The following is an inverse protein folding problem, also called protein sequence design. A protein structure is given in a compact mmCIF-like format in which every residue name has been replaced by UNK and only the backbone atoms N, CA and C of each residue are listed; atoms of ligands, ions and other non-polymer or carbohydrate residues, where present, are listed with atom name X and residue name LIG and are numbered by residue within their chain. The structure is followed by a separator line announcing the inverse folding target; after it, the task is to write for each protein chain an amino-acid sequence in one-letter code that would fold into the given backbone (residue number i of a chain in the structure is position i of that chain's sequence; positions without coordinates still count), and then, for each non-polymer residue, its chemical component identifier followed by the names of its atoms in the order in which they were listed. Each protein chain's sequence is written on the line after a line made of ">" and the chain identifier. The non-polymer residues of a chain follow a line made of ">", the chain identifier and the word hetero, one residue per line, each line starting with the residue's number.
data_IF_535894377943
#
_entry.id   IF_535894377943
#
_cell.length_a   1.000
_cell.length_b   1.000
_cell.length_c   1.000
_cell.angle_alpha   90.00
_cell.angle_beta   90.00
_cell.angle_gamma   90.00
#
_symmetry.space_group_name_H-M   'P 1'
#
loop_
_entity.id
_entity.type
_entity.pdbx_description
1 polymer ?
#
# COMPACT_ATOMS: atom_id res chain seq x y z
N UNK A 1 14.47 -16.97 13.91
CA UNK A 1 15.73 -16.65 14.67
C UNK A 1 14.98 -14.88 14.40
N UNK A 2 15.13 -14.52 15.86
CA UNK A 2 14.97 -13.01 15.76
C UNK A 2 15.98 -12.42 14.76
N UNK A 3 15.45 -11.90 13.85
CA UNK A 3 16.44 -11.02 13.17
C UNK A 3 16.26 -9.38 13.05
N UNK A 4 16.33 -8.92 14.19
CA UNK A 4 16.66 -7.71 14.97
C UNK A 4 15.42 -6.49 15.06
N UNK A 5 14.32 -7.73 14.65
CA UNK A 5 12.92 -6.75 14.90
C UNK A 5 12.65 -5.71 15.78
N UNK A 6 12.36 -4.94 15.96
CA UNK A 6 12.60 -3.30 16.75
C UNK A 6 10.86 -3.25 17.73
N UNK A 7 10.84 -3.97 18.74
CA UNK A 7 9.65 -4.04 19.77
C UNK A 7 9.63 -2.68 21.09
N UNK A 8 8.71 -2.22 20.91
CA UNK A 8 8.44 -0.54 21.52
C UNK A 8 7.46 -1.52 23.01
N UNK A 9 7.98 -1.40 24.03
CA UNK A 9 7.42 -1.64 25.31
C UNK A 9 6.79 -0.30 25.96
N UNK A 10 5.40 -0.10 25.98
CA UNK A 10 4.82 0.66 27.08
C UNK A 10 4.57 0.57 27.86
N UNK A 11 5.06 0.49 29.25
CA UNK A 11 5.13 -0.51 30.43
C UNK A 11 5.33 0.58 31.69
N UNK A 12 4.63 1.30 32.68
CA UNK A 12 5.12 2.13 33.95
C UNK A 12 5.67 1.28 34.78
N UNK A 13 5.26 -0.13 35.24
CA UNK A 13 5.97 -0.96 36.13
C UNK A 13 7.36 -1.10 35.57
N UNK A 14 8.35 -1.04 36.30
CA UNK A 14 9.99 -1.31 35.89
C UNK A 14 9.80 -3.02 36.22
N UNK A 15 9.18 -3.91 37.28
CA UNK A 15 9.59 -4.84 36.72
C UNK A 15 8.67 -5.89 36.15
N UNK A 16 7.60 -5.30 35.31
CA UNK A 16 6.97 -5.89 34.10
C UNK A 16 7.66 -6.00 32.89
N UNK A 17 8.74 -4.59 32.84
CA UNK A 17 9.00 -4.23 31.75
C UNK A 17 10.66 -4.45 31.81
N UNK A 18 10.82 -5.08 32.62
CA UNK A 18 11.78 -5.58 32.81
C UNK A 18 11.90 -7.53 32.64
N UNK A 19 11.17 -7.68 33.06
CA UNK A 19 10.05 -9.05 32.34
C UNK A 19 10.49 -9.52 31.25
N UNK A 20 9.61 -8.46 30.15
CA UNK A 20 9.22 -9.23 29.14
C UNK A 20 10.76 -8.20 28.53
N UNK A 21 11.05 -7.01 28.74
CA UNK A 21 12.20 -6.69 27.53
C UNK A 21 13.30 -7.67 27.63
N UNK A 22 13.94 -7.36 28.51
CA UNK A 22 15.30 -8.11 29.12
C UNK A 22 15.31 -9.34 29.26
N UNK A 23 14.35 -10.29 30.17
CA UNK A 23 14.43 -11.99 30.61
C UNK A 23 14.10 -12.24 29.67
N UNK A 24 12.66 -11.74 28.31
CA UNK A 24 11.72 -12.46 27.88
C UNK A 24 12.61 -12.26 26.19
N UNK A 25 12.24 -11.14 25.51
CA UNK A 25 12.36 -10.69 24.15
C UNK A 25 14.23 -10.34 23.69
N UNK A 26 14.66 -9.86 24.91
CA UNK A 26 16.38 -9.18 24.88
C UNK A 26 17.06 -10.89 24.10
N UNK A 27 17.30 -11.70 25.00
CA UNK A 27 18.05 -13.28 24.69
C UNK A 27 17.70 -13.72 23.31
N UNK A 28 16.72 -13.22 22.69
CA UNK A 28 16.18 -13.98 21.66
C UNK A 28 16.30 -12.76 19.84
N UNK A 29 17.30 -12.00 20.75
CA UNK A 29 18.18 -10.92 19.73
C UNK A 29 17.00 -9.41 19.00
N UNK A 30 16.22 -9.97 20.09
CA UNK A 30 14.95 -8.31 19.19
C UNK A 30 15.27 -7.06 20.05
N UNK A 31 15.50 -5.98 19.57
CA UNK A 31 15.86 -4.72 19.92
C UNK A 31 14.51 -4.25 20.65
N UNK A 32 14.33 -4.05 21.89
CA UNK A 32 13.26 -3.11 22.66
C UNK A 32 13.73 -1.83 23.22
N UNK A 33 12.79 -1.01 23.17
CA UNK A 33 12.64 0.06 23.72
C UNK A 33 11.87 0.09 24.82
N UNK A 34 12.22 0.56 25.89
CA UNK A 34 10.91 0.75 26.94
C UNK A 34 10.73 2.22 27.42
N UNK A 35 9.29 2.62 27.24
CA UNK A 35 8.78 3.62 27.51
C UNK A 35 7.86 3.76 28.85
N UNK A 36 7.30 4.72 29.69
CA UNK A 36 6.58 4.55 30.78
C UNK A 36 5.45 4.89 30.71
N UNK A 37 5.04 5.71 29.38
CA UNK A 37 4.16 6.76 29.03
C UNK A 37 3.31 6.70 27.74
N UNK A 38 2.55 6.68 27.91
CA UNK A 38 1.67 7.07 26.33
C UNK A 38 2.10 7.97 25.53
N UNK A 39 2.46 9.55 25.79
CA UNK A 39 3.52 10.70 25.19
C UNK A 39 4.68 10.26 24.59
N UNK A 40 5.42 9.18 25.39
CA UNK A 40 6.59 9.23 24.81
C UNK A 40 6.37 8.30 23.63
N UNK A 41 5.58 7.15 24.23
CA UNK A 41 5.06 6.43 22.93
C UNK A 41 4.79 6.60 21.87
N UNK A 42 3.93 7.57 21.62
CA UNK A 42 3.65 8.09 20.54
C UNK A 42 4.76 9.04 19.56
N UNK A 43 5.67 10.06 20.67
CA UNK A 43 6.67 10.59 19.93
C UNK A 43 8.08 9.50 19.32
N UNK A 44 8.07 8.48 20.40
CA UNK A 44 8.96 7.44 19.76
C UNK A 44 8.65 6.99 18.47
N UNK A 45 7.17 6.47 18.10
CA UNK A 45 6.74 5.53 17.01
C UNK A 45 6.36 6.25 16.11
N UNK A 46 6.57 7.90 16.16
CA UNK A 46 6.29 8.50 14.85
C UNK A 46 7.64 9.37 14.31
N UNK A 47 8.90 9.01 15.27
CA UNK A 47 10.03 8.93 14.82
C UNK A 47 10.96 8.00 14.35
N UNK A 48 10.52 6.64 15.29
CA UNK A 48 11.20 5.42 14.85
C UNK A 48 10.06 4.15 14.91
N UNK A 49 9.12 3.99 13.72
CA UNK A 49 8.39 3.20 13.57
C UNK A 49 8.72 2.20 14.42
N UNK A 50 7.90 0.82 15.09
CA UNK A 50 8.84 -0.11 15.51
C UNK A 50 8.01 -1.43 14.85
N UNK A 51 8.57 -2.36 14.55
CA UNK A 51 8.15 -3.36 14.43
C UNK A 51 6.84 -4.31 15.01
N UNK A 52 6.63 -3.93 16.21
CA UNK A 52 5.47 -4.57 17.26
C UNK A 52 5.23 -3.21 18.30
N UNK A 53 4.34 -3.08 18.81
CA UNK A 53 3.95 -2.22 20.27
C UNK A 53 3.90 -3.12 21.42
N UNK A 54 3.94 -3.49 22.57
CA UNK A 54 3.70 -4.37 23.48
C UNK A 54 3.03 -2.81 24.77
N UNK A 55 1.45 -2.62 24.93
CA UNK A 55 1.00 -1.64 25.57
C UNK A 55 0.19 -1.96 26.75
N UNK A 56 0.56 -1.25 27.67
CA UNK A 56 -0.19 -1.85 29.09
C UNK A 56 -1.26 -0.77 29.04
N UNK A 57 -2.76 -1.91 29.19
CA UNK A 57 -4.02 -0.85 29.32
C UNK A 57 -4.22 0.34 30.21
N UNK A 58 -3.33 0.26 31.44
CA UNK A 58 -3.43 1.04 32.26
C UNK A 58 -1.81 1.75 32.45
N UNK A 59 -1.84 2.66 31.64
CA UNK A 59 -1.08 3.73 31.86
C UNK A 59 -1.25 4.93 32.36
N UNK A 60 0.24 5.54 32.80
CA UNK A 60 -0.75 6.97 33.66
C UNK A 60 -0.53 8.11 32.82
N UNK A 61 -2.09 8.71 32.78
CA UNK A 61 -2.47 9.88 32.18
C UNK A 61 -3.04 9.74 30.98
N UNK A 62 -2.29 8.90 30.01
CA UNK A 62 -3.38 8.52 28.93
C UNK A 62 -3.43 6.96 28.76
N UNK A 63 -4.38 6.20 29.08
CA UNK A 63 -4.60 4.93 29.02
C UNK A 63 -4.41 3.99 27.58
N UNK A 64 -4.03 3.09 27.88
CA UNK A 64 -3.55 2.01 26.51
C UNK A 64 -4.58 2.06 25.32
N UNK A 65 -6.11 2.16 26.03
CA UNK A 65 -6.97 2.44 24.67
C UNK A 65 -7.17 3.62 24.33
N UNK A 66 -6.76 5.26 24.62
CA UNK A 66 -6.21 6.31 24.19
C UNK A 66 -5.12 6.22 23.64
N UNK A 67 -4.14 5.54 23.84
CA UNK A 67 -3.18 5.23 23.00
C UNK A 67 -3.61 4.82 21.61
N UNK A 68 -4.02 3.57 21.98
CA UNK A 68 -4.31 2.95 20.53
C UNK A 68 -5.07 4.16 19.59
N UNK A 69 -6.31 4.77 19.88
CA UNK A 69 -6.68 5.55 19.38
C UNK A 69 -5.97 6.67 18.62
N UNK A 70 -5.08 7.09 19.05
CA UNK A 70 -3.66 8.16 19.18
C UNK A 70 -3.00 7.79 17.97
N UNK A 71 -2.42 6.44 17.67
CA UNK A 71 -1.89 5.47 16.97
C UNK A 71 -2.71 5.65 15.20
N UNK A 72 -4.51 5.14 15.92
CA UNK A 72 -4.95 4.93 14.36
C UNK A 72 -5.26 6.23 14.10
N UNK A 73 -5.26 7.59 14.70
CA UNK A 73 -5.84 8.92 14.41
C UNK A 73 -4.35 9.09 13.30
N UNK A 74 -2.73 8.84 13.55
CA UNK A 74 -2.10 9.34 13.90
C UNK A 74 -1.52 8.66 12.21
N UNK A 75 -1.85 7.54 11.60
CA UNK A 75 -2.04 6.71 10.41
C UNK A 75 -0.59 5.94 11.04
N UNK A 76 -0.08 5.31 12.07
CA UNK A 76 0.93 4.44 12.35
C UNK A 76 0.40 2.95 12.59
N UNK A 77 1.26 2.33 11.61
CA UNK A 77 0.80 1.32 11.31
C UNK A 77 1.41 -0.24 11.68
N UNK A 78 2.03 0.23 13.22
CA UNK A 78 2.67 -0.53 13.91
C UNK A 78 1.51 -1.46 14.89
N UNK A 79 1.12 -2.87 14.63
CA UNK A 79 0.52 -4.13 15.63
C UNK A 79 1.00 -3.61 16.73
N UNK A 80 -0.43 -3.66 17.70
CA UNK A 80 -0.08 -3.06 19.08
C UNK A 80 -1.01 -4.41 19.55
N UNK A 81 0.01 -4.76 20.79
CA UNK A 81 -0.45 -6.11 21.27
C UNK A 81 -1.06 -5.49 22.95
N UNK A 82 -2.09 -5.63 23.60
CA UNK A 82 -2.50 -4.75 24.92
C UNK A 82 -2.04 -5.68 25.99
N UNK A 83 -0.75 -5.42 27.28
CA UNK A 83 -1.25 -6.11 28.38
C UNK A 83 -1.84 -5.55 29.16
N UNK A 84 -3.10 -6.39 29.83
CA UNK A 84 -4.14 -6.48 30.34
C UNK A 84 -3.77 -6.72 32.08
N UNK A 85 -4.42 -7.01 33.21
CA UNK A 85 -4.52 -7.88 34.24
C UNK A 85 -5.52 -8.97 33.71
N UNK A 86 -5.41 -9.52 34.47
CA UNK A 86 -6.64 -10.80 34.75
C UNK A 86 -7.67 -10.21 35.59
N UNK A 87 -8.98 -10.42 34.87
CA UNK A 87 -10.18 -9.44 35.51
C UNK A 87 -10.16 -8.38 34.51
N UNK A 88 -9.24 -7.84 33.54
CA UNK A 88 -9.74 -6.56 32.35
C UNK A 88 -10.24 -7.09 31.29
N UNK A 89 -11.10 -8.17 30.98
CA UNK A 89 -12.02 -8.95 30.12
C UNK A 89 -12.50 -7.71 29.18
N UNK A 90 -13.38 -6.49 29.91
CA UNK A 90 -14.22 -5.72 29.51
C UNK A 90 -12.80 -4.91 28.57
N UNK A 91 -11.97 -4.74 29.20
CA UNK A 91 -11.45 -3.79 28.73
C UNK A 91 -10.50 -4.16 27.18
N UNK A 92 -9.71 -5.46 27.53
CA UNK A 92 -9.70 -6.13 26.41
C UNK A 92 -10.57 -6.29 25.40
N UNK A 93 -11.59 -6.60 25.61
CA UNK A 93 -12.57 -6.49 24.29
C UNK A 93 -12.39 -4.90 23.95
N UNK A 94 -12.76 -4.06 24.31
CA UNK A 94 -12.30 -2.75 23.89
C UNK A 94 -11.55 -2.33 23.42
N UNK A 95 -10.30 -2.87 23.74
CA UNK A 95 -8.85 -2.34 23.16
C UNK A 95 -8.87 -3.30 21.58
N UNK A 96 -9.34 -4.69 21.45
CA UNK A 96 -9.86 -5.14 20.28
C UNK A 96 -10.72 -4.55 19.13
N UNK A 97 -11.80 -3.46 19.79
CA UNK A 97 -12.33 -2.61 19.10
C UNK A 97 -11.64 -1.42 18.33
N UNK A 98 -11.00 -1.23 19.39
CA UNK A 98 -9.93 -0.24 18.91
C UNK A 98 -8.61 -0.34 17.76
N UNK A 99 -8.58 -1.78 17.82
CA UNK A 99 -7.73 -1.96 16.36
C UNK A 99 -5.95 -2.89 17.01
N UNK A 100 -6.78 -3.21 18.59
CA UNK A 100 -5.47 -4.11 19.14
C UNK A 100 -5.65 -4.97 18.26
N UNK A 101 -4.46 -6.14 18.06
CA UNK A 101 -4.00 -7.04 16.93
C UNK A 101 -4.36 -8.37 18.54
N UNK A 102 -3.93 -7.94 19.30
CA UNK A 102 -3.59 -9.37 19.90
C UNK A 102 -3.80 -8.50 21.74
N UNK A 103 -4.27 -9.53 22.73
CA UNK A 103 -4.27 -9.36 24.47
C UNK A 103 -2.88 -9.97 24.84
N UNK A 104 -2.25 -9.77 26.21
CA UNK A 104 -1.57 -10.33 26.92
C UNK A 104 -2.14 -10.12 28.17
N UNK A 105 -2.55 -11.19 29.35
CA UNK A 105 -3.35 -11.33 30.54
C UNK A 105 -2.06 -11.64 31.51
N UNK A 106 -1.44 -10.67 32.16
CA UNK A 106 -0.84 -10.47 32.99
C UNK A 106 -1.65 -11.14 34.12
N UNK A 107 -0.23 -12.12 35.25
CA UNK A 107 0.31 -12.67 35.06
C UNK A 107 1.05 -13.55 33.81
N UNK A 108 2.16 -13.63 33.01
CA UNK A 108 2.43 -14.57 32.14
C UNK A 108 3.84 -15.11 32.22
N UNK A 109 4.10 -16.33 31.65
CA UNK A 109 5.69 -16.64 31.71
C UNK A 109 6.56 -15.84 30.93
N UNK A 110 7.75 -16.08 30.56
CA UNK A 110 8.65 -15.62 29.47
C UNK A 110 8.24 -16.04 28.39
N UNK A 111 8.01 -17.52 28.07
CA UNK A 111 7.68 -18.20 27.12
C UNK A 111 5.97 -17.98 26.33
N UNK A 112 5.33 -17.46 27.42
CA UNK A 112 4.00 -16.93 26.75
C UNK A 112 3.96 -15.87 26.24
N UNK A 113 5.16 -14.72 26.37
CA UNK A 113 5.66 -13.45 25.95
C UNK A 113 5.97 -13.77 24.48
N UNK A 114 7.05 -14.53 24.57
CA UNK A 114 7.81 -15.09 23.31
C UNK A 114 6.59 -15.60 22.54
N UNK A 115 6.08 -16.18 22.55
CA UNK A 115 5.30 -17.28 21.52
C UNK A 115 3.85 -16.29 21.11
N UNK A 116 3.57 -15.27 22.45
CA UNK A 116 2.23 -13.98 21.34
C UNK A 116 3.05 -13.20 20.46
N UNK A 117 4.37 -12.26 20.84
CA UNK A 117 5.25 -12.05 19.89
C UNK A 117 5.46 -12.16 18.87
N UNK A 118 5.97 -13.90 18.56
CA UNK A 118 6.21 -14.30 17.62
C UNK A 118 5.09 -14.13 16.52
N UNK A 119 3.97 -14.77 16.73
CA UNK A 119 2.78 -15.03 16.14
C UNK A 119 2.34 -13.80 15.60
N UNK A 120 2.63 -12.67 16.56
CA UNK A 120 2.48 -11.39 15.97
C UNK A 120 3.19 -10.88 14.88
N UNK A 121 4.40 -10.93 14.87
CA UNK A 121 5.62 -10.37 14.03
C UNK A 121 4.95 -11.26 13.10
N UNK A 122 5.27 -12.69 12.64
CA UNK A 122 4.79 -13.25 11.89
C UNK A 122 3.29 -12.86 10.93
N UNK A 123 2.33 -12.92 11.71
CA UNK A 123 0.87 -12.36 10.98
C UNK A 123 1.22 -11.11 10.21
N UNK A 124 1.69 -9.79 11.21
CA UNK A 124 2.45 -9.00 10.95
C UNK A 124 3.40 -8.41 9.21
N UNK A 125 4.11 -9.65 8.97
CA UNK A 125 5.19 -9.79 8.06
C UNK A 125 4.14 -10.48 6.76
N UNK A 126 3.27 -11.23 7.27
CA UNK A 126 2.66 -12.18 5.87
C UNK A 126 1.51 -11.70 5.69
N UNK A 127 0.71 -10.72 5.78
CA UNK A 127 0.29 -9.48 6.07
C UNK A 127 0.75 -8.21 4.91
N UNK A 128 1.74 -7.78 5.43
CA UNK A 128 2.94 -7.44 4.43
C UNK A 128 3.05 -7.96 3.14
N UNK A 129 3.67 -9.02 3.19
CA UNK A 129 4.36 -9.50 2.09
C UNK A 129 2.81 -9.88 0.75
N UNK A 130 2.01 -10.03 1.42
CA UNK A 130 0.68 -10.27 1.10
C UNK A 130 0.21 -9.10 0.13
N UNK A 131 0.25 -7.82 0.85
CA UNK A 131 -0.08 -6.96 0.44
C UNK A 131 0.91 -5.98 -0.90
N UNK A 132 2.20 -6.63 -0.67
CA UNK A 132 3.38 -6.33 -1.73
C UNK A 132 2.86 -7.00 -3.02
N UNK A 133 2.99 -8.44 -2.69
CA UNK A 133 2.42 -9.05 -4.24
C UNK A 133 1.11 -8.29 -4.69
N UNK A 134 -0.13 -8.40 -3.83
CA UNK A 134 -1.14 -7.84 -4.25
C UNK A 134 -1.15 -6.49 -5.23
N UNK A 135 -0.62 -5.76 -4.71
CA UNK A 135 0.35 -4.86 -5.35
C UNK A 135 0.89 -4.58 -6.75
N UNK A 136 2.12 -5.85 -6.82
CA UNK A 136 2.61 -6.00 -7.88
C UNK A 136 1.96 -6.74 -8.90
N UNK A 137 0.63 -7.80 -8.49
CA UNK A 137 0.17 -8.09 -9.17
C UNK A 137 -0.89 -7.26 -10.09
N UNK A 138 -1.16 -6.36 -9.40
CA UNK A 138 -2.59 -5.27 -9.93
C UNK A 138 -1.72 -4.11 -10.99
N UNK A 139 -0.62 -4.24 -10.93
CA UNK A 139 0.82 -3.06 -11.40
C UNK A 139 0.64 -3.83 -12.75
N UNK A 140 1.26 -5.12 -12.79
CA UNK A 140 1.78 -5.98 -13.73
C UNK A 140 0.43 -6.39 -14.82
N UNK A 141 -0.81 -6.76 -14.31
CA UNK A 141 -2.52 -6.96 -14.53
C UNK A 141 -2.50 -5.24 -15.45
N UNK A 142 -2.60 -4.20 -14.84
CA UNK A 142 -2.80 -3.01 -15.58
C UNK A 142 -1.90 -2.95 -16.70
N UNK A 143 -0.36 -3.00 -16.91
CA UNK A 143 0.36 -2.89 -17.76
C UNK A 143 0.19 -4.22 -18.85
N UNK A 144 -0.08 -5.03 -18.37
CA UNK A 144 -0.64 -6.00 -19.31
C UNK A 144 -1.94 -5.73 -20.38
N UNK A 145 -3.05 -4.94 -19.54
CA UNK A 145 -4.17 -4.64 -20.39
C UNK A 145 -3.90 -3.56 -21.28
N UNK A 146 -2.96 -2.58 -21.34
CA UNK A 146 -2.49 -1.59 -21.78
C UNK A 146 -1.98 -2.61 -23.20
N UNK A 147 -0.97 -3.21 -22.84
CA UNK A 147 -0.18 -3.97 -23.71
C UNK A 147 -1.05 -4.54 -24.80
N UNK A 148 -2.09 -5.04 -24.36
CA UNK A 148 -3.30 -6.10 -25.21
C UNK A 148 -4.17 -4.93 -25.97
N UNK A 149 -4.61 -3.39 -25.29
CA UNK A 149 -5.51 -2.61 -26.19
C UNK A 149 -4.58 -2.11 -27.32
N UNK A 150 -2.92 -2.08 -27.01
CA UNK A 150 -1.72 -1.33 -28.51
C UNK A 150 -2.05 -2.95 -29.23
N UNK A 151 -1.70 -3.47 -28.97
CA UNK A 151 -2.09 -4.83 -30.07
C UNK A 151 -3.08 -5.20 -30.55
N UNK A 152 -4.40 -5.14 -30.07
CA UNK A 152 -5.42 -4.65 -30.97
C UNK A 152 -5.76 -3.48 -31.47
N UNK A 153 -5.49 -2.88 -31.15
CA UNK A 153 -5.25 -1.36 -32.17
C UNK A 153 -4.62 -1.60 -33.21
N UNK A 154 -3.28 -1.99 -33.45
CA UNK A 154 -2.31 -2.10 -34.20
C UNK A 154 -3.13 -3.59 -35.49
N UNK A 155 -3.25 -4.01 -35.12
CA UNK A 155 -4.26 -5.28 -35.89
C UNK A 155 -5.50 -4.61 -36.59
N UNK A 156 -6.32 -4.00 -35.81
CA UNK A 156 -7.08 -3.22 -36.28
C UNK A 156 -7.26 -2.26 -37.58
N UNK A 157 -5.63 -1.74 -37.38
CA UNK A 157 -5.23 -0.74 -38.44
C UNK A 157 -4.52 -2.02 -39.62
N UNK A 158 -3.72 -3.00 -39.13
CA UNK A 158 -3.30 -3.71 -39.84
C UNK A 158 -4.76 -4.39 -41.18
N UNK A 159 -5.54 -4.88 -40.28
CA UNK A 159 -7.01 -5.64 -40.78
C UNK A 159 -7.28 -4.47 -41.77
N UNK A 160 -7.41 -3.30 -41.56
CA UNK A 160 -8.11 -2.13 -42.33
C UNK A 160 -7.61 -1.60 -43.22
N UNK A 161 -5.70 -1.84 -43.49
CA UNK A 161 -5.26 -1.80 -44.42
C UNK A 161 -4.94 -2.93 -45.57
N UNK A 162 -5.38 -4.18 -45.20
CA UNK A 162 -5.11 -5.26 -46.19
C UNK A 162 -6.43 -5.34 -46.32
N UNK A 163 -7.79 -4.87 -46.50
CA UNK A 163 -9.17 -5.03 -46.61
C UNK A 163 -9.71 -3.95 -47.67
N UNK A 164 -9.02 -3.22 -47.92
CA UNK A 164 -9.30 -1.63 -48.55
C UNK A 164 -9.39 -1.84 -50.14
N UNK A 165 -10.53 -1.83 -50.59
CA UNK A 165 -11.13 -0.94 -51.95
C UNK A 165 -11.10 0.37 -51.85
N UNK A 166 -11.63 1.05 -50.86
CA UNK A 166 -12.30 2.49 -50.09
C UNK A 166 -10.59 3.16 -49.39
N UNK A 167 -10.15 3.99 -50.19
CA UNK A 167 -9.14 4.64 -49.69
C UNK A 167 -9.38 5.27 -48.22
N UNK A 168 -10.72 6.14 -48.31
CA UNK A 168 -11.12 6.97 -47.27
C UNK A 168 -11.33 6.62 -46.22
N UNK A 169 -11.68 4.93 -46.63
CA UNK A 169 -12.49 4.51 -45.07
C UNK A 169 -11.13 3.91 -43.91
N UNK A 170 -9.96 3.71 -44.71
CA UNK A 170 -8.65 3.16 -44.43
C UNK A 170 -7.93 4.54 -43.81
N UNK A 171 -8.33 5.98 -44.16
CA UNK A 171 -7.61 7.19 -43.65
C UNK A 171 -8.44 7.18 -42.76
N UNK A 172 -9.62 7.30 -42.53
CA UNK A 172 -10.59 7.82 -41.14
C UNK A 172 -10.05 6.50 -39.98
N UNK A 173 -9.57 5.19 -40.54
CA UNK A 173 -9.66 4.70 -39.52
C UNK A 173 -8.41 4.57 -38.66
N UNK A 174 -7.27 5.19 -39.67
CA UNK A 174 -6.10 4.86 -39.03
C UNK A 174 -5.75 6.60 -37.95
N UNK A 175 -7.04 7.43 -38.53
CA UNK A 175 -6.98 9.17 -37.52
C UNK A 175 -7.43 8.40 -36.36
N UNK A 176 -8.75 7.68 -36.19
CA UNK A 176 -9.06 7.00 -35.30
C UNK A 176 -8.36 6.49 -34.01
N UNK A 177 -7.34 5.27 -34.53
CA UNK A 177 -6.75 4.68 -33.71
C UNK A 177 -5.36 5.72 -33.36
N UNK A 178 -4.98 6.52 -34.36
CA UNK A 178 -3.54 7.41 -33.97
C UNK A 178 -4.06 8.28 -32.72
N UNK A 179 -5.77 8.72 -32.58
CA UNK A 179 -6.18 9.77 -31.62
C UNK A 179 -6.24 8.62 -30.27
N UNK A 180 -6.62 7.39 -30.44
CA UNK A 180 -7.42 6.59 -28.92
C UNK A 180 -5.41 6.50 -28.75
N UNK A 181 -4.69 6.17 -29.33
CA UNK A 181 -3.07 5.73 -28.97
C UNK A 181 -2.27 6.60 -28.58
N UNK A 182 -2.48 7.85 -29.14
CA UNK A 182 -1.96 9.40 -28.79
C UNK A 182 -2.52 10.30 -27.73
N UNK A 183 -3.93 9.91 -27.22
CA UNK A 183 -4.44 10.53 -26.34
C UNK A 183 -4.50 11.90 -26.93
N UNK A 184 -4.73 11.82 -27.97
CA UNK A 184 -4.72 13.53 -28.85
C UNK A 184 -6.35 13.66 -29.39
N UNK A 185 -6.38 15.28 -28.68
CA UNK A 185 -7.91 15.60 -29.38
C UNK A 185 -7.82 16.20 -30.77
N UNK A 186 -6.83 15.61 -31.65
CA UNK A 186 -6.42 16.15 -33.36
C UNK A 186 -5.63 15.42 -33.70
N UNK A 187 -6.35 15.05 -35.28
CA UNK A 187 -5.24 14.09 -36.00
C UNK A 187 -5.39 14.71 -37.20
N UNK A 188 -4.77 15.01 -38.55
CA UNK A 188 -4.53 14.75 -40.02
C UNK A 188 -3.68 13.75 -40.46
N UNK A 189 -4.18 13.64 -41.73
CA UNK A 189 -3.52 12.55 -42.80
C UNK A 189 -2.46 13.42 -43.72
N UNK A 190 -1.85 13.49 -44.26
CA UNK A 190 -1.06 14.63 -45.17
C UNK A 190 0.14 13.30 -46.52
N UNK A 191 -0.38 13.02 -47.35
CA UNK A 191 -0.02 12.17 -48.53
C UNK A 191 0.66 13.65 -49.59
N UNK A 192 2.58 13.03 -50.22
CA UNK A 192 2.80 14.01 -50.91
C UNK A 192 2.40 13.38 -52.23
N UNK A 193 2.30 14.20 -53.12
CA UNK A 193 1.98 14.35 -54.31
C UNK A 193 3.30 13.67 -55.22
N UNK A 194 3.39 12.75 -55.91
CA UNK A 194 4.43 12.06 -57.03
C UNK A 194 5.11 12.77 -57.81
N UNK A 195 4.28 13.89 -58.14
CA UNK A 195 5.08 15.02 -59.00
C UNK A 195 5.55 16.33 -58.81
N UNK A 196 5.38 16.18 -57.47
CA UNK A 196 5.66 17.71 -56.82
C UNK A 196 5.99 18.00 -55.33
N UNK A 197 6.45 19.05 -54.54
CA UNK A 197 6.48 19.45 -53.25
C UNK A 197 5.50 19.80 -52.22
N UNK A 198 4.04 19.90 -52.93
CA UNK A 198 3.02 19.40 -52.08
C UNK A 198 2.57 18.32 -51.11
N UNK A 199 2.14 18.71 -50.25
CA UNK A 199 1.37 17.12 -49.34
C UNK A 199 -0.02 17.88 -49.21
N UNK A 200 -0.88 16.86 -49.46
CA UNK A 200 -2.37 16.64 -50.09
C UNK A 200 -2.68 15.93 -48.38
N UNK A 201 -3.82 17.12 -47.88
CA UNK A 201 -4.56 16.91 -46.82
C UNK A 201 -5.44 15.48 -47.07
N UNK A 202 -5.32 14.27 -46.97
CA UNK A 202 -6.73 13.56 -47.30
C UNK A 202 -7.19 12.93 -46.56
N UNK A 203 -7.09 13.30 -45.17
CA UNK A 203 -7.91 13.13 -43.95
C UNK A 203 -7.72 14.07 -42.62
N UNK A 204 -8.66 14.24 -42.10
CA UNK A 204 -8.65 14.60 -40.69
C UNK A 204 -9.80 14.31 -39.88
N UNK A 205 -9.33 14.48 -38.04
CA UNK A 205 -10.37 14.27 -37.16
C UNK A 205 -9.79 15.42 -35.89
N UNK A 206 -11.09 15.96 -35.45
CA UNK A 206 -10.92 17.32 -34.66
C UNK A 206 -10.52 18.70 -35.24
N UNK A 207 -10.00 18.93 -36.53
CA UNK A 207 -9.38 19.91 -36.95
C UNK A 207 -11.09 21.21 -37.20
N UNK A 208 -11.47 22.10 -37.23
CA UNK A 208 -11.78 22.98 -37.67
C UNK A 208 -12.09 23.23 -38.62
N UNK A 209 -13.38 23.19 -39.48
CA UNK A 209 -13.92 23.22 -40.28
C UNK A 209 -13.03 24.67 -41.28
N UNK A 210 -12.81 25.43 -40.72
CA UNK A 210 -12.30 26.85 -41.44
C UNK A 210 -10.54 26.44 -41.64
N UNK A 211 -9.71 25.25 -41.59
CA UNK A 211 -8.45 24.74 -41.92
C UNK A 211 -8.26 23.77 -42.50
N UNK A 212 -10.19 22.94 -42.84
CA UNK A 212 -9.75 21.75 -43.78
C UNK A 212 -10.37 22.06 -45.15
N UNK A 213 -10.57 23.37 -45.17
CA UNK A 213 -10.83 23.77 -46.72
C UNK A 213 -9.38 24.74 -47.52
N UNK A 214 -8.69 25.13 -47.02
CA UNK A 214 -7.72 25.34 -47.59
C UNK A 214 -6.81 24.41 -48.03
#
# INVERSE_FOLDING_TARGET
>A
MATGEHILIVEADPDIADLIGRQALKPLGYQVTVVGDAGSALKYAAQTPPDLILANINLPGLSGKDLLAAFNSQNLRSPVIVIAEKGQEHDAIQAFRLGAMDVMFWPLRDAEVVSIVERALRQTQETRERQKLDRQLKATNDELQRRLRDMTTILTIAKAVTSVNDQRYLFDRILESAIQLGEADMCWLMLREDKGNLFLLRAQLGLHDAWAKK
#
